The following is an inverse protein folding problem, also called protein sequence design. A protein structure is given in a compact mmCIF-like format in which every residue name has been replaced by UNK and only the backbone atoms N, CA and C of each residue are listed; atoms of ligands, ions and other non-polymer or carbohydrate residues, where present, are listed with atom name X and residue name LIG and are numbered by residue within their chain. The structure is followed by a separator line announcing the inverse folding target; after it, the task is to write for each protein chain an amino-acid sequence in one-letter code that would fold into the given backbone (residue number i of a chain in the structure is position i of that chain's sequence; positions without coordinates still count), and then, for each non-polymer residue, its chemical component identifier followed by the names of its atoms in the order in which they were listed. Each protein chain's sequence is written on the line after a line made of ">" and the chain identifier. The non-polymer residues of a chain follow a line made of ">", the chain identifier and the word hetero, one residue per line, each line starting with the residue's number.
data_IF_019751507476
#
_entry.id   IF_019751507476
#
_cell.length_a   1.000
_cell.length_b   1.000
_cell.length_c   1.000
_cell.angle_alpha   90.00
_cell.angle_beta   90.00
_cell.angle_gamma   90.00
#
_symmetry.space_group_name_H-M   'P 1'
#
loop_
_entity.id
_entity.type
_entity.pdbx_description
1 polymer ?
#
# COMPACT_ATOMS: atom_id res chain seq x y z
N UNK A 1 19.49 -42.53 4.47
CA UNK A 1 18.20 -43.38 4.13
C UNK A 1 17.73 -42.26 4.13
N UNK A 2 16.44 -41.49 3.14
CA UNK A 2 15.64 -40.41 3.23
C UNK A 2 14.26 -41.48 2.90
N UNK A 3 13.26 -40.54 3.92
CA UNK A 3 11.97 -41.34 3.90
C UNK A 3 11.37 -40.21 3.30
N UNK A 4 10.49 -41.07 2.28
CA UNK A 4 9.54 -40.66 0.75
C UNK A 4 8.15 -40.00 1.55
N UNK A 5 7.71 -39.19 0.69
CA UNK A 5 6.31 -38.51 1.28
C UNK A 5 5.68 -39.26 1.49
N UNK A 6 5.51 -40.60 0.73
CA UNK A 6 4.17 -41.28 0.87
C UNK A 6 4.08 -42.11 2.06
N UNK A 7 4.80 -41.98 3.21
CA UNK A 7 4.90 -42.53 4.93
C UNK A 7 3.97 -42.02 5.75
N UNK A 8 3.75 -40.59 5.30
CA UNK A 8 3.25 -39.85 6.59
C UNK A 8 1.98 -39.68 6.60
N UNK A 9 0.87 -40.54 5.33
CA UNK A 9 -0.51 -40.28 5.25
C UNK A 9 -1.31 -41.98 5.92
N UNK A 10 -0.23 -42.50 6.79
CA UNK A 10 -1.19 -43.60 7.44
C UNK A 10 -1.15 -43.97 8.91
N UNK A 11 -0.98 -42.41 9.79
CA UNK A 11 -1.12 -42.66 11.04
C UNK A 11 -1.90 -41.28 11.50
N UNK A 12 -3.21 -41.94 11.79
CA UNK A 12 -3.96 -40.71 11.95
C UNK A 12 -5.52 -41.69 11.15
N UNK A 13 -5.78 -42.82 12.36
CA UNK A 13 -7.31 -43.13 12.54
C UNK A 13 -7.38 -44.55 13.17
N UNK A 14 -7.73 -43.82 14.85
CA UNK A 14 -8.09 -44.65 15.87
C UNK A 14 -8.17 -44.09 16.73
N UNK A 15 -9.69 -43.88 17.37
CA UNK A 15 -10.40 -43.35 18.63
C UNK A 15 -11.38 -42.96 18.76
N UNK A 16 -12.70 -43.40 18.06
CA UNK A 16 -14.06 -42.88 18.35
C UNK A 16 -14.61 -43.95 19.36
N UNK A 17 -14.44 -43.22 20.52
CA UNK A 17 -15.29 -44.10 22.07
C UNK A 17 -16.10 -43.26 21.87
N UNK A 18 -17.60 -43.51 21.94
CA UNK A 18 -19.04 -42.62 22.58
C UNK A 18 -19.09 -43.15 24.12
N UNK A 19 -19.50 -42.04 24.96
CA UNK A 19 -19.89 -42.10 26.20
C UNK A 19 -21.83 -41.46 25.95
N UNK A 20 -22.36 -42.33 25.96
CA UNK A 20 -23.90 -42.08 25.98
C UNK A 20 -24.28 -41.60 27.93
N UNK A 21 -24.48 -40.23 28.60
CA UNK A 21 -24.78 -40.42 29.95
C UNK A 21 -25.98 -40.34 29.81
N UNK A 22 -26.92 -41.20 29.97
CA UNK A 22 -28.32 -40.12 29.69
C UNK A 22 -28.52 -39.66 31.91
N UNK A 23 -28.92 -38.44 31.19
CA UNK A 23 -29.54 -37.80 32.63
C UNK A 23 -30.88 -37.70 33.41
N UNK A 24 -31.24 -38.21 34.12
CA UNK A 24 -32.69 -38.01 34.52
C UNK A 24 -33.10 -36.38 35.11
N UNK A 25 -34.15 -35.93 34.27
CA UNK A 25 -35.10 -34.82 35.14
C UNK A 25 -35.30 -35.07 36.07
N UNK A 26 -34.74 -34.57 37.61
CA UNK A 26 -35.14 -34.08 38.72
C UNK A 26 -36.05 -33.02 38.92
N UNK A 27 -37.17 -32.55 38.58
CA UNK A 27 -38.16 -31.53 38.58
C UNK A 27 -37.74 -31.24 39.95
N UNK A 28 -37.61 -30.09 40.67
CA UNK A 28 -37.68 -29.04 42.26
C UNK A 28 -38.32 -28.25 41.10
N UNK A 29 -39.43 -27.51 41.80
CA UNK A 29 -40.29 -26.47 42.24
C UNK A 29 -39.53 -25.64 42.14
N UNK A 30 -39.16 -23.93 41.80
CA UNK A 30 -38.74 -23.09 42.32
C UNK A 30 -39.44 -22.18 42.83
N UNK A 31 -39.40 -21.55 44.47
CA UNK A 31 -40.48 -20.27 44.64
C UNK A 31 -40.39 -19.05 43.59
N UNK A 32 -41.35 -19.11 44.00
CA UNK A 32 -41.75 -17.85 42.84
C UNK A 32 -41.85 -16.62 43.95
N UNK A 33 -40.14 -15.42 43.80
CA UNK A 33 -39.84 -14.70 44.37
C UNK A 33 -39.78 -13.44 43.33
N UNK A 34 -40.62 -12.36 43.83
CA UNK A 34 -40.85 -11.41 42.47
C UNK A 34 -39.55 -10.47 42.65
N UNK A 35 -38.57 -10.86 41.85
CA UNK A 35 -37.32 -10.06 41.60
C UNK A 35 -38.13 -8.59 40.59
N UNK A 36 -37.86 -7.78 41.60
CA UNK A 36 -37.64 -6.28 41.33
C UNK A 36 -36.24 -6.14 40.39
N UNK A 37 -36.42 -5.88 39.17
CA UNK A 37 -34.99 -5.41 38.69
C UNK A 37 -34.15 -4.40 38.88
N UNK A 38 -33.21 -3.90 39.34
CA UNK A 38 -32.77 -2.72 39.32
C UNK A 38 -32.96 -1.51 38.63
N UNK A 39 -33.37 -0.27 38.46
CA UNK A 39 -33.51 0.71 37.54
C UNK A 39 -32.04 0.41 36.85
N UNK A 40 -32.62 0.66 35.49
CA UNK A 40 -31.14 0.77 34.56
C UNK A 40 -30.76 2.09 34.59
N UNK A 41 -29.49 2.20 34.51
CA UNK A 41 -28.77 3.24 34.81
C UNK A 41 -28.65 3.38 33.45
N UNK A 42 -29.51 4.43 32.50
CA UNK A 42 -29.52 4.93 30.86
C UNK A 42 -27.41 5.83 31.33
N UNK A 43 -26.70 4.70 30.71
CA UNK A 43 -25.40 5.68 30.36
C UNK A 43 -26.21 6.86 29.22
N UNK A 44 -25.15 8.51 29.50
CA UNK A 44 -25.48 9.38 28.72
C UNK A 44 -24.94 8.73 27.03
N UNK A 45 -25.54 9.16 26.28
CA UNK A 45 -25.77 8.59 24.95
C UNK A 45 -23.91 8.56 24.65
N UNK A 46 -23.44 7.24 23.83
CA UNK A 46 -22.14 7.58 23.67
C UNK A 46 -22.30 8.67 22.66
N UNK A 47 -21.30 9.91 22.29
CA UNK A 47 -21.06 10.55 21.23
C UNK A 47 -21.13 9.49 20.27
N UNK A 48 -21.81 10.08 18.87
CA UNK A 48 -21.37 9.14 17.74
C UNK A 48 -20.16 9.76 17.63
N UNK A 49 -19.42 8.29 16.97
CA UNK A 49 -17.74 8.27 16.83
C UNK A 49 -18.15 9.42 15.57
N UNK A 50 -17.80 10.98 15.72
CA UNK A 50 -17.57 11.94 14.77
C UNK A 50 -16.75 10.96 13.07
N UNK A 51 -17.81 11.76 12.21
CA UNK A 51 -17.75 11.31 11.20
C UNK A 51 -16.20 11.95 10.67
N UNK A 52 -15.39 11.13 9.70
CA UNK A 52 -13.94 11.79 9.42
C UNK A 52 -14.38 13.26 8.66
N UNK A 53 -14.50 14.67 9.00
CA UNK A 53 -14.44 15.36 8.50
C UNK A 53 -13.55 15.25 6.99
N UNK A 54 -14.11 15.46 5.48
CA UNK A 54 -13.40 14.84 4.81
C UNK A 54 -12.42 15.98 4.35
N UNK A 55 -10.94 15.26 4.63
CA UNK A 55 -10.20 15.88 4.31
C UNK A 55 -10.07 16.86 2.48
N UNK A 56 -9.76 17.97 2.64
CA UNK A 56 -9.69 18.12 1.24
C UNK A 56 -8.57 17.75 1.01
N UNK A 57 -8.39 17.15 -0.29
CA UNK A 57 -7.27 16.36 -0.90
C UNK A 57 -6.42 17.85 -1.92
N UNK A 58 -5.33 17.95 -1.68
CA UNK A 58 -4.81 19.12 -2.44
C UNK A 58 -4.48 19.08 -3.83
N UNK A 59 -4.29 20.00 -4.78
CA UNK A 59 -4.14 19.84 -6.14
C UNK A 59 -4.71 18.63 -6.99
N UNK A 60 -6.07 18.57 -6.68
CA UNK A 60 -6.90 17.32 -7.57
C UNK A 60 -6.22 16.09 -7.73
N UNK A 61 -5.68 15.80 -6.43
CA UNK A 61 -5.21 14.00 -6.14
C UNK A 61 -6.61 13.91 -5.99
N UNK A 62 -6.67 12.45 -5.63
CA UNK A 62 -7.71 11.71 -5.39
C UNK A 62 -8.23 11.53 -3.86
N UNK A 63 -9.26 12.00 -3.02
CA UNK A 63 -9.20 12.27 -1.16
C UNK A 63 -9.06 11.31 -0.79
N UNK A 64 -9.57 9.81 -1.48
CA UNK A 64 -9.23 8.91 -0.48
C UNK A 64 -8.02 8.20 -0.90
N UNK A 65 -7.02 8.37 -1.68
CA UNK A 65 -6.06 8.08 -1.89
C UNK A 65 -4.88 8.94 -0.77
N UNK A 66 -4.90 10.83 -0.74
CA UNK A 66 -4.55 11.36 0.04
C UNK A 66 -4.74 11.40 1.60
N UNK A 67 -5.96 10.58 1.78
CA UNK A 67 -6.45 10.14 3.38
C UNK A 67 -5.33 8.98 3.53
N UNK A 68 -5.37 7.30 2.89
CA UNK A 68 -4.52 6.60 3.02
C UNK A 68 -3.48 6.95 3.16
N UNK A 69 -2.33 8.01 2.03
CA UNK A 69 -1.11 8.32 2.07
C UNK A 69 -0.73 9.19 3.31
N UNK A 70 -1.69 10.17 3.81
CA UNK A 70 -1.79 9.97 5.33
C UNK A 70 -1.11 9.79 6.10
N UNK A 71 -2.85 8.74 6.53
CA UNK A 71 -2.75 7.69 7.25
C UNK A 71 -1.65 6.69 7.55
N UNK A 72 -0.92 6.73 6.45
CA UNK A 72 0.69 5.86 6.10
C UNK A 72 1.75 7.01 6.64
N UNK A 73 1.65 8.08 6.88
CA UNK A 73 2.42 8.42 7.30
C UNK A 73 2.48 8.83 8.78
N UNK A 74 1.08 9.25 9.39
CA UNK A 74 0.33 9.05 10.76
C UNK A 74 0.82 7.77 11.38
N UNK A 75 1.02 6.63 10.81
CA UNK A 75 1.31 5.32 11.62
C UNK A 75 2.73 5.59 11.31
N UNK A 76 3.26 6.23 11.07
CA UNK A 76 4.81 5.70 11.33
C UNK A 76 5.95 6.86 11.60
N UNK A 77 5.10 7.20 13.29
CA UNK A 77 6.37 8.70 13.62
C UNK A 77 7.59 8.53 13.47
N UNK A 78 8.32 7.75 13.28
CA UNK A 78 9.72 7.58 13.05
C UNK A 78 9.88 8.26 11.88
N UNK A 79 9.72 8.16 11.00
CA UNK A 79 9.56 8.85 9.69
C UNK A 79 9.63 10.70 10.54
N UNK A 80 10.59 11.17 10.33
CA UNK A 80 11.37 12.19 10.86
C UNK A 80 10.52 13.65 9.81
N UNK A 81 10.88 13.59 8.45
CA UNK A 81 10.48 14.45 7.29
C UNK A 81 9.68 14.36 6.99
N UNK A 82 8.11 14.90 7.36
CA UNK A 82 7.16 14.82 7.03
C UNK A 82 6.01 15.98 6.33
N UNK A 83 7.10 16.96 6.31
CA UNK A 83 6.95 18.76 5.55
C UNK A 83 6.31 18.17 3.77
N UNK A 84 7.42 17.16 3.33
CA UNK A 84 6.80 17.07 2.15
C UNK A 84 6.93 15.30 1.55
N UNK A 85 5.49 14.46 1.15
CA UNK A 85 5.43 13.31 0.53
C UNK A 85 5.54 13.24 -1.03
N UNK A 86 5.58 12.31 -1.36
CA UNK A 86 5.20 11.98 -2.22
C UNK A 86 3.73 10.57 -2.39
N UNK A 87 2.84 10.72 -3.23
CA UNK A 87 1.63 10.24 -3.27
C UNK A 87 1.53 9.77 -5.01
N UNK A 88 0.96 8.26 -5.59
CA UNK A 88 1.45 8.03 -6.81
C UNK A 88 -0.29 7.40 -7.42
N UNK A 89 -0.68 7.99 -7.97
CA UNK A 89 -2.11 7.75 -8.41
C UNK A 89 -2.22 6.46 -9.50
N UNK A 90 -1.66 5.69 -9.65
CA UNK A 90 -1.76 4.78 -10.42
C UNK A 90 -3.19 4.07 -11.24
N UNK A 91 -4.30 4.64 -10.78
CA UNK A 91 -5.53 4.62 -11.59
C UNK A 91 -5.87 5.50 -12.87
N UNK A 92 -4.66 6.27 -13.10
CA UNK A 92 -4.51 7.51 -14.27
C UNK A 92 -3.16 6.59 -14.77
N UNK A 93 -3.23 6.85 -16.39
CA UNK A 93 -2.46 6.13 -17.47
C UNK A 93 -1.55 7.10 -17.21
N UNK A 94 -0.04 6.54 -17.50
CA UNK A 94 1.49 6.75 -17.76
C UNK A 94 1.12 7.85 -18.88
N UNK A 95 0.41 8.41 -19.76
CA UNK A 95 0.56 9.55 -19.83
C UNK A 95 0.39 10.91 -19.56
N UNK A 96 -0.61 10.75 -18.06
CA UNK A 96 -0.91 12.10 -17.11
C UNK A 96 0.26 11.67 -15.97
N UNK A 97 0.16 13.15 -15.48
CA UNK A 97 0.60 13.53 -14.06
C UNK A 97 0.13 13.05 -13.32
N UNK A 98 0.47 12.03 -12.32
CA UNK A 98 0.27 10.92 -11.79
C UNK A 98 0.63 10.90 -10.14
N UNK A 99 2.21 11.36 -10.37
CA UNK A 99 3.42 10.88 -9.06
C UNK A 99 3.20 12.88 -8.78
N UNK A 100 2.64 12.63 -7.44
CA UNK A 100 2.28 13.73 -6.73
C UNK A 100 3.55 14.07 -5.67
N UNK A 101 4.05 15.22 -5.81
CA UNK A 101 4.71 15.94 -4.68
C UNK A 101 3.96 17.06 -4.24
N UNK A 102 3.81 16.64 -2.47
CA UNK A 102 2.65 17.35 -1.83
C UNK A 102 3.39 17.76 -0.61
N UNK A 103 3.52 19.18 -0.74
CA UNK A 103 3.89 20.23 0.41
C UNK A 103 3.38 20.15 1.78
N UNK A 104 3.34 19.24 2.45
CA UNK A 104 2.00 18.85 3.40
C UNK A 104 1.62 20.80 4.61
N UNK A 105 2.57 21.59 4.96
CA UNK A 105 2.46 22.78 5.27
C UNK A 105 1.16 23.29 4.32
N UNK A 106 1.53 23.57 3.24
CA UNK A 106 0.64 24.83 2.71
C UNK A 106 -0.21 24.13 1.84
N UNK A 107 -0.22 22.69 1.53
CA UNK A 107 -0.81 21.76 0.31
C UNK A 107 -0.33 22.44 -1.56
N UNK A 108 0.80 22.86 -1.56
CA UNK A 108 0.96 23.03 -3.11
C UNK A 108 1.28 21.27 -3.36
N UNK A 109 1.22 21.10 -4.78
CA UNK A 109 1.24 20.00 -5.30
C UNK A 109 2.39 20.13 -6.87
N UNK A 110 3.13 19.92 -6.90
CA UNK A 110 3.54 19.64 -8.10
C UNK A 110 3.53 18.21 -8.80
N UNK A 111 3.40 17.92 -9.74
CA UNK A 111 2.82 16.71 -10.24
C UNK A 111 3.29 15.71 -11.43
N UNK A 112 3.82 14.89 -11.97
CA UNK A 112 4.88 14.61 -12.71
C UNK A 112 4.34 13.28 -13.68
N UNK A 113 4.58 12.86 -14.96
CA UNK A 113 4.34 11.29 -15.45
C UNK A 113 5.27 10.81 -14.83
N UNK A 114 5.39 9.85 -14.74
CA UNK A 114 6.08 8.35 -13.49
C UNK A 114 5.77 7.02 -14.89
N UNK A 115 7.14 6.38 -14.94
CA UNK A 115 6.58 5.07 -15.38
C UNK A 115 6.15 4.20 -14.63
N UNK A 116 5.74 2.83 -14.71
CA UNK A 116 5.26 1.26 -14.47
C UNK A 116 6.71 0.49 -14.89
N UNK A 117 5.75 -0.63 -14.17
CA UNK A 117 6.69 -2.25 -14.46
C UNK A 117 5.69 -3.05 -14.93
N UNK A 118 6.73 -3.38 -16.36
CA UNK A 118 5.88 -3.95 -17.38
C UNK A 118 5.31 -4.92 -17.27
N UNK A 119 5.52 -5.75 -16.13
CA UNK A 119 4.64 -6.85 -15.08
C UNK A 119 3.30 -6.46 -14.51
N UNK A 120 3.40 -5.15 -14.40
CA UNK A 120 1.68 -4.07 -13.82
C UNK A 120 1.09 -4.28 -15.37
N UNK A 121 1.68 -3.90 -16.10
CA UNK A 121 0.58 -3.69 -17.68
C UNK A 121 1.57 -4.55 -18.73
N UNK A 122 0.99 -6.09 -18.90
CA UNK A 122 1.91 -6.49 -19.83
C UNK A 122 1.02 -6.37 -20.95
N UNK A 123 0.33 -5.36 -21.52
CA UNK A 123 -0.36 -5.40 -22.79
C UNK A 123 0.37 -3.76 -23.41
N UNK A 124 1.06 -3.10 -22.28
CA UNK A 124 1.44 -1.99 -22.70
C UNK A 124 0.57 -0.96 -23.02
N UNK A 125 -0.76 -1.15 -22.46
CA UNK A 125 -1.86 -0.05 -22.44
C UNK A 125 -1.68 1.21 -21.86
N UNK A 126 -0.39 1.53 -21.11
CA UNK A 126 -0.15 2.40 -20.06
C UNK A 126 -0.77 2.76 -18.90
N UNK A 127 -1.93 1.51 -18.50
CA UNK A 127 -2.00 1.75 -17.05
C UNK A 127 -1.70 0.20 -16.09
N UNK A 128 -1.77 0.75 -14.82
CA UNK A 128 -1.51 -0.30 -14.00
C UNK A 128 -2.78 -1.19 -13.90
N UNK A 129 -2.55 -2.70 -14.15
CA UNK A 129 -3.52 -3.30 -14.33
C UNK A 129 -3.60 -4.16 -12.97
N UNK A 130 -2.13 -5.05 -12.35
CA UNK A 130 -2.22 -5.16 -11.10
C UNK A 130 -0.62 -4.97 -10.40
N UNK A 131 -0.89 -5.29 -9.10
CA UNK A 131 0.85 -5.24 -8.38
C UNK A 131 1.11 -6.24 -8.17
N UNK A 132 2.47 -6.41 -7.57
CA UNK A 132 3.22 -7.51 -7.26
C UNK A 132 4.49 -7.20 -6.26
N UNK A 133 4.83 -8.01 -5.49
CA UNK A 133 5.77 -8.06 -4.29
C UNK A 133 6.45 -9.32 -4.92
N UNK A 134 6.39 -10.29 -5.52
CA UNK A 134 7.51 -11.19 -6.13
C UNK A 134 8.60 -10.67 -6.52
N UNK A 135 9.43 -11.58 -6.33
CA UNK A 135 10.93 -11.59 -6.92
C UNK A 135 10.58 -12.17 -9.00
N UNK A 136 11.32 -11.16 -9.43
CA UNK A 136 11.41 -11.74 -11.05
C UNK A 136 9.79 -11.59 -12.05
N UNK A 137 8.72 -10.54 -10.88
CA UNK A 137 7.33 -10.36 -11.70
C UNK A 137 7.81 -8.99 -12.18
N UNK A 138 8.61 -8.24 -11.85
CA UNK A 138 8.53 -6.90 -12.93
C UNK A 138 7.64 -6.29 -13.06
N UNK A 139 6.85 -6.15 -12.00
CA UNK A 139 5.90 -5.27 -11.42
C UNK A 139 5.86 -4.47 -10.20
N UNK A 140 5.30 -3.41 -10.71
CA UNK A 140 5.06 -2.17 -9.39
C UNK A 140 4.69 -3.15 -8.30
N UNK A 141 5.05 -2.77 -7.07
CA UNK A 141 3.90 -3.15 -5.62
C UNK A 141 3.33 -1.82 -5.30
N UNK A 142 2.23 -2.11 -4.24
CA UNK A 142 1.60 -1.25 -3.67
C UNK A 142 1.99 -1.00 -2.62
N UNK A 143 1.49 0.58 -1.99
CA UNK A 143 1.61 0.61 -0.74
C UNK A 143 2.40 1.46 0.01
N UNK A 144 3.37 1.91 1.11
CA UNK A 144 3.71 2.71 1.79
C UNK A 144 5.31 2.56 1.35
N UNK A 145 6.14 3.74 1.10
CA UNK A 145 7.80 3.42 0.95
C UNK A 145 8.07 4.66 1.71
N UNK A 146 9.61 4.25 2.09
CA UNK A 146 10.49 5.44 2.22
C UNK A 146 11.59 5.56 1.38
N UNK A 147 11.87 6.83 1.25
CA UNK A 147 12.96 7.07 0.21
C UNK A 147 14.68 6.87 1.49
N UNK A 148 15.44 6.67 0.70
CA UNK A 148 16.76 5.95 0.99
C UNK A 148 17.77 6.99 0.49
N UNK A 149 19.22 5.94 0.37
CA UNK A 149 20.07 6.99 -0.09
C UNK A 149 20.71 6.97 -1.34
N UNK A 150 20.89 7.99 -1.97
CA UNK A 150 21.44 7.63 -3.52
C UNK A 150 22.82 7.51 -3.91
N UNK A 151 22.73 6.99 -4.96
CA UNK A 151 23.72 6.26 -5.46
C UNK A 151 24.15 6.02 -7.01
N UNK A 152 24.79 6.26 -8.19
CA UNK A 152 25.26 5.95 -9.25
C UNK A 152 25.22 4.65 -9.62
N UNK A 153 24.35 4.48 -10.52
CA UNK A 153 23.88 3.08 -10.74
C UNK A 153 24.16 3.26 -12.23
N UNK A 154 23.09 2.01 -13.21
CA UNK A 154 22.84 1.89 -14.29
C UNK A 154 22.16 2.80 -15.36
N UNK A 155 21.28 4.11 -14.11
CA UNK A 155 20.68 4.52 -15.25
C UNK A 155 20.90 5.88 -14.70
N UNK A 156 22.34 6.36 -14.24
CA UNK A 156 22.71 7.20 -13.65
C UNK A 156 22.41 7.42 -12.18
N UNK A 157 22.63 8.93 -11.83
CA UNK A 157 22.00 9.26 -10.11
C UNK A 157 20.52 8.57 -9.86
N UNK A 158 20.62 7.65 -8.93
CA UNK A 158 19.47 6.91 -8.85
C UNK A 158 19.10 7.24 -6.85
N UNK A 159 17.67 6.58 -6.67
CA UNK A 159 17.47 6.69 -5.18
C UNK A 159 16.85 5.60 -4.72
N UNK A 160 17.39 5.08 -3.80
CA UNK A 160 16.60 3.84 -3.53
C UNK A 160 15.16 3.85 -2.91
N UNK A 161 14.36 3.15 -2.52
CA UNK A 161 13.24 3.29 -1.94
C UNK A 161 13.30 1.98 -0.79
N UNK A 162 12.58 2.01 0.02
CA UNK A 162 12.40 1.02 0.94
C UNK A 162 11.00 0.57 1.03
N UNK A 163 10.26 -0.49 1.03
CA UNK A 163 9.01 -0.57 1.13
C UNK A 163 8.34 -1.06 2.80
N UNK A 164 7.27 -0.64 2.81
CA UNK A 164 7.51 -0.48 4.30
C UNK A 164 5.37 -0.94 4.68
N UNK A 165 4.94 -1.96 3.60
CA UNK A 165 4.37 -3.27 3.67
C UNK A 165 4.76 -4.67 3.55
N UNK A 166 3.50 -5.14 3.78
CA UNK A 166 3.33 -6.40 2.97
C UNK A 166 3.48 -6.42 1.46
N UNK A 167 2.86 -5.35 0.78
CA UNK A 167 2.72 -5.55 -0.54
C UNK A 167 4.04 -5.34 -0.95
N UNK A 168 4.71 -4.59 -0.55
CA UNK A 168 6.20 -4.23 -1.31
C UNK A 168 7.24 -4.34 -0.05
N UNK A 169 7.36 -5.20 0.95
CA UNK A 169 8.59 -5.69 1.73
C UNK A 169 9.68 -5.91 0.84
N UNK A 170 9.58 -6.38 -0.26
CA UNK A 170 10.86 -6.91 -1.53
C UNK A 170 11.45 -5.75 -1.89
N UNK A 171 11.03 -4.59 -2.15
CA UNK A 171 11.29 -3.44 -3.02
C UNK A 171 12.47 -3.17 -2.83
N UNK A 172 13.35 -3.18 -1.59
CA UNK A 172 14.13 -2.99 -1.14
C UNK A 172 15.45 -4.09 -2.36
N UNK A 173 15.42 -5.25 -1.78
CA UNK A 173 15.68 -6.63 -2.56
C UNK A 173 15.23 -7.09 -4.16
N UNK A 174 14.47 -6.14 -4.60
CA UNK A 174 14.11 -6.37 -5.92
C UNK A 174 14.32 -4.92 -6.93
N UNK A 175 15.79 -4.60 -5.88
CA UNK A 175 16.08 -3.05 -6.60
C UNK A 175 15.30 -2.17 -7.26
N UNK A 176 13.86 -1.81 -6.74
CA UNK A 176 13.14 -0.71 -7.14
C UNK A 176 13.90 0.57 -6.14
N UNK A 177 13.66 1.41 -7.20
CA UNK A 177 14.48 2.31 -7.09
C UNK A 177 13.47 3.84 -7.76
N UNK A 178 13.96 5.08 -7.17
CA UNK A 178 13.60 6.50 -8.45
C UNK A 178 14.76 6.50 -9.58
N UNK A 179 14.68 6.47 -10.80
CA UNK A 179 15.52 6.86 -11.47
C UNK A 179 15.58 7.49 -13.00
N UNK A 180 15.85 7.68 -14.04
CA UNK A 180 15.22 8.23 -14.88
C UNK A 180 15.48 7.26 -16.09
N UNK A 181 14.98 7.65 -17.02
CA UNK A 181 14.83 6.22 -18.32
C UNK A 181 14.21 7.08 -19.49
N UNK A 182 15.04 7.04 -20.85
CA UNK A 182 14.33 7.19 -22.23
C UNK A 182 13.28 6.87 -22.35
N UNK A 183 13.24 6.02 -21.70
CA UNK A 183 11.64 5.60 -22.31
C UNK A 183 10.54 6.42 -21.31
N UNK A 184 10.93 7.14 -20.30
CA UNK A 184 10.15 7.72 -19.45
C UNK A 184 10.16 9.40 -19.37
N UNK A 185 11.27 9.82 -21.08
CA UNK A 185 11.35 11.34 -21.08
C UNK A 185 9.70 11.50 -21.54
N UNK A 186 9.28 12.90 -21.68
CA UNK A 186 8.01 14.07 -21.61
C UNK A 186 7.95 13.34 -23.15
N UNK A 187 8.66 13.11 -24.28
CA UNK A 187 8.72 13.37 -25.59
C UNK A 187 8.30 11.98 -26.14
N UNK A 188 8.12 10.88 -25.23
CA UNK A 188 7.29 9.79 -25.32
C UNK A 188 5.86 9.54 -25.31
N UNK A 189 5.45 10.73 -24.58
CA UNK A 189 4.06 10.86 -24.39
C UNK A 189 3.03 11.51 -26.04
N UNK A 190 4.15 12.11 -26.26
CA UNK A 190 3.42 12.94 -27.91
C UNK A 190 3.32 11.89 -28.98
N UNK A 191 4.69 11.29 -28.68
CA UNK A 191 5.13 9.85 -29.69
C UNK A 191 4.18 8.90 -29.50
N UNK A 192 4.19 8.36 -28.30
CA UNK A 192 3.45 6.91 -28.21
C UNK A 192 1.94 6.93 -27.50
N UNK A 193 1.66 8.05 -27.22
CA UNK A 193 0.47 8.09 -26.36
C UNK A 193 0.63 7.80 -24.76
N UNK A 194 2.16 7.32 -24.58
CA UNK A 194 1.87 6.66 -23.10
C UNK A 194 3.15 6.56 -22.79
N UNK A 195 4.19 6.70 -21.86
CA UNK A 195 5.61 6.08 -21.43
C UNK A 195 5.91 4.71 -21.40
N UNK A 196 7.09 4.49 -21.57
CA UNK A 196 7.31 2.89 -21.67
C UNK A 196 7.40 2.54 -20.67
N UNK A 197 8.08 1.16 -19.73
CA UNK A 197 7.58 0.36 -18.88
C UNK A 197 9.19 0.09 -17.97
N UNK A 198 9.43 0.02 -16.68
CA UNK A 198 10.22 -0.05 -16.21
C UNK A 198 10.37 -1.85 -16.05
N UNK A 199 10.77 -2.10 -15.09
CA UNK A 199 10.80 -3.95 -14.16
C UNK A 199 10.46 -3.19 -12.50
N UNK A 200 9.11 -2.49 -12.57
CA UNK A 200 8.80 -2.49 -10.97
C UNK A 200 9.15 -0.77 -10.06
N UNK A 201 10.55 -0.17 -10.99
CA UNK A 201 10.87 1.12 -10.14
C UNK A 201 9.70 2.06 -10.78
N UNK A 202 9.82 3.31 -10.55
CA UNK A 202 9.56 4.66 -10.25
C UNK A 202 10.24 5.67 -11.47
N UNK A 203 10.15 5.45 -12.82
CA UNK A 203 10.99 5.69 -13.63
C UNK A 203 10.60 7.22 -14.48
N UNK A 204 11.20 7.67 -14.50
CA UNK A 204 10.52 9.38 -14.91
C UNK A 204 11.70 10.01 -15.75
N UNK A 205 11.74 11.30 -16.55
CA UNK A 205 12.19 11.85 -17.06
C UNK A 205 13.27 12.45 -16.11
N UNK A 206 14.38 12.90 -16.82
CA UNK A 206 15.64 13.20 -16.18
C UNK A 206 15.30 14.42 -15.67
N UNK A 207 14.28 15.32 -16.19
CA UNK A 207 14.30 16.28 -15.03
C UNK A 207 13.18 16.13 -14.38
N UNK A 208 11.88 15.45 -14.68
CA UNK A 208 11.23 15.50 -13.04
C UNK A 208 11.80 15.00 -12.19
N UNK A 209 12.75 13.24 -12.52
CA UNK A 209 13.87 12.66 -11.58
C UNK A 209 14.63 13.64 -10.54
N UNK A 210 15.10 14.49 -11.04
CA UNK A 210 16.47 15.77 -10.39
C UNK A 210 15.04 16.03 -9.55
N UNK A 211 13.97 16.74 -9.86
CA UNK A 211 12.89 17.15 -8.85
C UNK A 211 12.72 16.59 -7.65
N UNK A 212 12.41 15.45 -8.10
CA UNK A 212 11.58 14.60 -7.15
C UNK A 212 12.40 14.37 -6.45
N UNK A 213 13.59 13.89 -6.29
CA UNK A 213 14.60 13.60 -5.83
C UNK A 213 15.06 14.78 -4.84
N UNK A 214 15.33 15.83 -5.35
CA UNK A 214 16.02 16.78 -4.76
C UNK A 214 14.76 16.89 -3.32
N UNK A 215 13.02 16.87 -3.37
CA UNK A 215 12.35 17.31 -2.34
C UNK A 215 12.22 15.50 -1.71
N UNK A 216 12.05 14.91 -2.20
CA UNK A 216 12.02 13.33 -1.86
C UNK A 216 13.10 13.14 -1.00
N UNK A 217 14.17 13.17 -1.12
CA UNK A 217 15.51 12.41 -0.16
C UNK A 217 15.14 12.30 0.91
N UNK A 218 16.29 11.52 1.72
CA UNK A 218 15.88 11.99 3.31
C UNK A 218 14.99 11.27 4.05
N UNK A 219 14.61 10.03 3.74
CA UNK A 219 13.58 9.13 4.21
C UNK A 219 12.37 9.53 4.26
N UNK A 220 11.68 10.42 3.43
CA UNK A 220 10.43 10.83 3.04
C UNK A 220 9.28 9.58 2.27
N UNK A 221 8.42 9.44 2.93
CA UNK A 221 7.20 9.05 2.32
C UNK A 221 7.00 8.92 0.75
N UNK A 222 6.54 7.57 0.35
CA UNK A 222 6.54 7.61 -0.71
C UNK A 222 4.71 7.20 -0.73
N UNK A 223 3.69 6.90 -1.08
CA UNK A 223 2.62 5.91 -1.22
C UNK A 223 1.91 5.97 -2.71
N UNK A 224 1.96 4.52 -2.83
CA UNK A 224 1.27 4.19 -4.29
C UNK A 224 0.62 3.60 -4.23
N UNK A 225 -0.99 3.82 -4.92
CA UNK A 225 -1.83 3.01 -4.85
C UNK A 225 -2.70 3.04 -5.98
N UNK A 226 -3.75 2.40 -6.35
CA UNK A 226 -4.60 2.58 -7.84
C UNK A 226 -6.35 2.52 -6.95
N UNK A 227 -6.46 3.65 -6.59
CA UNK A 227 -8.05 3.77 -6.08
C UNK A 227 -9.18 3.63 -7.25
N UNK A 228 -9.89 2.41 -7.77
CA UNK A 228 -11.39 2.48 -8.13
C UNK A 228 -12.37 3.13 -7.88
#
# INVERSE_FOLDING_TARGET
>A
MSLNRREMLRLGAAGAGGLLVSSAASSVPLPMGILTAPPIKLNPLATAPAVPQATIAPGGINPLLFQKAKAALDSRPWIRDRDTIGIVDFAKGSNEGRFHVVHMPTGQVDTYPVAHGRGSDPDHSGFVERFSNAFGSHATSNGAYTTAETYNGKYGLSMKVRGLDWSNNNAESRAIVIHNAWYAEDDMIPIHGKLGRSEGCFAFSRKSQWDVMQRLGGGRLIYAEKIA
#
